data_IF_418356272567
#
_entry.id   IF_418356272567
#
_cell.length_a   1.000
_cell.length_b   1.000
_cell.length_c   1.000
_cell.angle_alpha   90.00
_cell.angle_beta   90.00
_cell.angle_gamma   90.00
#
_symmetry.space_group_name_H-M   'P 1'
#
loop_
_entity.id
_entity.type
_entity.pdbx_description
1 polymer ?
#
# COMPACT_ATOMS: atom_id res chain seq x y z
N UNK A 1 6.20 16.20 -16.24
CA UNK A 1 4.83 16.01 -16.13
C UNK A 1 5.38 14.80 -14.84
N UNK A 2 4.69 14.76 -13.47
CA UNK A 2 5.27 14.40 -12.31
C UNK A 2 3.99 12.64 -12.85
N UNK A 3 4.65 11.74 -12.84
CA UNK A 3 4.21 10.60 -12.58
C UNK A 3 3.35 10.33 -11.54
N UNK A 4 2.20 9.45 -11.84
CA UNK A 4 1.76 9.23 -10.29
C UNK A 4 2.68 8.71 -9.52
N UNK A 5 3.67 7.93 -9.82
CA UNK A 5 4.90 7.05 -9.32
C UNK A 5 5.60 8.06 -8.45
N UNK A 6 5.86 9.36 -8.69
CA UNK A 6 6.35 10.50 -7.98
C UNK A 6 5.41 11.10 -6.58
N UNK A 7 3.91 11.08 -7.08
CA UNK A 7 3.07 11.48 -6.25
C UNK A 7 3.25 10.55 -5.06
N UNK A 8 3.18 9.48 -5.19
CA UNK A 8 2.93 8.03 -4.24
C UNK A 8 4.20 8.05 -3.87
N UNK A 9 5.70 8.53 -4.46
CA UNK A 9 7.15 7.94 -3.58
C UNK A 9 7.28 7.61 -2.53
N UNK A 10 6.31 8.56 -1.43
CA UNK A 10 6.38 8.34 -0.56
C UNK A 10 5.60 7.02 0.52
N UNK A 11 4.34 6.32 -0.81
CA UNK A 11 3.79 4.73 -0.36
C UNK A 11 4.57 4.08 -0.99
N UNK A 12 5.54 3.86 -1.73
CA UNK A 12 6.22 3.09 -2.42
C UNK A 12 7.53 3.15 -1.31
N UNK A 13 8.35 3.91 -1.29
CA UNK A 13 9.12 3.79 0.30
C UNK A 13 8.51 3.52 1.24
N UNK A 14 7.41 3.73 2.08
CA UNK A 14 7.06 3.28 3.18
C UNK A 14 6.66 1.74 2.54
N UNK A 15 6.06 1.10 1.30
CA UNK A 15 6.14 -0.13 1.16
C UNK A 15 7.52 -1.05 1.23
N UNK A 16 8.26 -0.40 0.94
CA UNK A 16 9.71 -0.69 0.37
C UNK A 16 10.43 -0.94 2.16
N UNK A 17 10.06 0.39 3.08
CA UNK A 17 10.56 0.25 4.72
C UNK A 17 9.68 -0.67 5.53
N UNK A 18 8.51 -0.48 5.02
CA UNK A 18 7.68 -2.20 5.64
C UNK A 18 8.22 -3.33 5.73
N UNK A 19 9.15 -3.67 4.13
CA UNK A 19 9.72 -5.04 4.39
C UNK A 19 8.66 -5.45 3.46
N UNK A 20 8.27 -4.86 2.42
CA UNK A 20 6.57 -5.95 1.71
C UNK A 20 7.45 -6.79 0.36
N UNK A 21 7.26 -7.82 0.60
CA UNK A 21 8.25 -8.72 -0.51
C UNK A 21 7.88 -8.38 -2.12
N UNK A 22 7.96 -9.34 -2.86
CA UNK A 22 7.39 -9.20 -4.07
C UNK A 22 6.75 -7.55 -4.75
N UNK A 23 7.53 -6.51 -4.10
CA UNK A 23 6.93 -5.17 -4.15
C UNK A 23 6.62 -4.76 -5.90
N UNK A 24 5.68 -4.45 -6.75
CA UNK A 24 5.35 -4.40 -8.26
C UNK A 24 4.82 -3.13 -7.82
N UNK A 25 5.67 -1.72 -9.12
CA UNK A 25 4.63 -0.92 -9.44
C UNK A 25 4.46 -0.33 -10.47
N UNK A 26 3.77 -0.53 -11.03
CA UNK A 26 3.64 -0.15 -12.77
C UNK A 26 1.99 1.08 -12.60
N UNK A 27 2.37 2.00 -13.66
CA UNK A 27 1.62 2.74 -13.98
C UNK A 27 0.92 2.15 -15.22
N UNK A 28 -0.44 1.93 -15.26
CA UNK A 28 -1.46 1.42 -16.40
C UNK A 28 -2.86 2.59 -16.31
N UNK A 29 -3.33 2.81 -17.81
CA UNK A 29 -4.10 3.81 -17.77
C UNK A 29 -4.56 4.72 -16.79
N UNK A 30 -3.55 5.17 -16.31
CA UNK A 30 -3.23 6.99 -15.67
C UNK A 30 -3.72 6.08 -13.99
N UNK A 31 -3.72 4.92 -13.77
CA UNK A 31 -3.86 4.71 -12.39
C UNK A 31 -2.32 3.78 -11.98
N UNK A 32 -1.78 3.82 -10.27
CA UNK A 32 -0.55 3.31 -10.15
C UNK A 32 -1.12 1.94 -9.47
N UNK A 33 -0.91 1.10 -10.08
CA UNK A 33 -0.66 -0.22 -9.23
C UNK A 33 0.45 -0.53 -8.51
N UNK A 34 -0.01 -0.73 -7.34
CA UNK A 34 1.39 -1.42 -6.29
C UNK A 34 1.03 -3.05 -5.99
N UNK A 35 1.70 -3.57 -5.83
CA UNK A 35 1.30 -4.87 -5.31
C UNK A 35 2.38 -5.56 -4.44
N UNK A 36 1.63 -6.20 -4.06
CA UNK A 36 3.01 -6.88 -2.79
C UNK A 36 2.70 -7.78 -1.57
N UNK A 37 3.37 -8.43 -1.04
CA UNK A 37 3.31 -9.44 0.19
C UNK A 37 3.88 -8.87 1.39
N UNK A 38 3.15 -8.71 2.23
CA UNK A 38 3.48 -8.07 3.66
C UNK A 38 3.66 -9.10 4.46
N UNK A 39 4.90 -9.42 5.63
CA UNK A 39 4.41 -10.39 6.51
C UNK A 39 3.87 -9.84 7.72
N UNK A 40 3.40 -9.19 7.71
CA UNK A 40 2.45 -8.96 9.00
C UNK A 40 1.56 -7.49 8.75
N UNK A 41 0.39 -7.55 9.24
CA UNK A 41 -0.43 -6.22 9.38
C UNK A 41 -0.04 -4.96 9.90
N UNK A 42 0.97 -4.59 10.28
CA UNK A 42 1.96 -3.99 10.60
C UNK A 42 2.69 -2.98 9.11
N UNK A 43 3.15 -3.85 8.34
CA UNK A 43 3.92 -3.66 7.40
C UNK A 43 2.55 -3.13 6.25
N UNK A 44 1.48 -3.40 6.45
CA UNK A 44 0.16 -2.93 5.42
C UNK A 44 -0.16 -2.01 5.98
N UNK A 45 -0.62 -2.05 7.17
CA UNK A 45 -1.00 -0.60 7.80
C UNK A 45 -0.19 0.72 8.05
N UNK A 46 1.16 0.19 7.49
CA UNK A 46 2.40 1.19 7.52
C UNK A 46 2.33 1.92 5.81
N UNK A 47 1.87 1.10 4.89
CA UNK A 47 1.88 1.36 3.49
C UNK A 47 0.35 2.41 3.34
N UNK A 48 -0.92 1.88 4.05
CA UNK A 48 -2.06 2.16 3.84
C UNK A 48 -1.74 3.81 4.97
N UNK A 49 -0.90 3.90 5.62
CA UNK A 49 -0.81 5.09 6.70
C UNK A 49 -0.58 6.12 5.72
N UNK A 50 0.80 5.85 4.99
CA UNK A 50 1.52 6.57 3.88
C UNK A 50 0.42 7.08 2.80
N UNK A 51 -0.47 6.03 2.36
CA UNK A 51 -1.18 6.54 1.68
C UNK A 51 -2.17 7.39 2.12
N UNK A 52 -2.76 7.17 3.53
CA UNK A 52 -3.48 8.45 4.06
C UNK A 52 -2.60 9.63 3.82
N UNK A 53 -1.73 9.25 4.06
CA UNK A 53 -0.86 10.70 3.82
C UNK A 53 -0.72 11.60 2.73
N UNK A 54 -0.80 10.38 1.88
CA UNK A 54 -1.11 11.53 0.45
C UNK A 54 -2.55 11.47 -0.34
N UNK A 55 -3.24 10.86 0.27
CA UNK A 55 -4.53 10.72 -0.36
C UNK A 55 -5.43 10.35 1.12
N UNK A 56 -6.13 11.56 2.27
CA UNK A 56 -6.26 11.32 3.57
C UNK A 56 -8.11 10.75 2.85
N UNK A 57 -8.85 10.76 1.79
CA UNK A 57 -9.91 10.30 1.62
C UNK A 57 -9.98 9.20 0.96
N UNK A 58 -8.76 8.34 0.65
CA UNK A 58 -8.88 6.88 0.25
C UNK A 58 -10.08 6.88 -1.17
N UNK A 59 -9.90 8.12 -1.73
CA UNK A 59 -10.84 8.30 -2.81
C UNK A 59 -10.06 8.23 -4.51
N UNK A 60 -8.64 8.66 -4.15
CA UNK A 60 -7.95 8.16 -5.66
C UNK A 60 -8.10 7.14 -6.18
N UNK A 61 -8.65 7.12 -7.23
CA UNK A 61 -8.94 6.51 -8.40
C UNK A 61 -8.05 6.44 -9.49
N UNK A 62 -6.76 7.13 -9.17
CA UNK A 62 -5.53 7.32 -9.87
C UNK A 62 -4.34 6.28 -8.87
N UNK A 63 -5.07 5.28 -7.80
CA UNK A 63 -3.90 4.33 -7.29
C UNK A 63 -5.08 3.11 -6.94
N UNK A 64 -4.06 2.07 -6.98
CA UNK A 64 -4.51 0.82 -6.56
C UNK A 64 -3.56 -0.43 -5.74
N UNK A 65 -3.51 -0.02 -4.32
CA UNK A 65 -2.78 -0.76 -3.75
C UNK A 65 -3.30 -2.01 -3.32
N UNK A 66 -2.89 -2.93 -4.02
CA UNK A 66 -2.81 -4.61 -3.39
C UNK A 66 -1.54 -5.23 -2.66
N UNK A 67 -1.94 -4.82 -1.24
CA UNK A 67 -1.03 -5.75 -0.14
C UNK A 67 -1.80 -6.59 0.40
N UNK A 68 -1.20 -8.08 -0.22
CA UNK A 68 -1.78 -8.90 0.48
C UNK A 68 -1.03 -9.32 1.72
N UNK A 69 -1.22 -9.90 3.05
CA UNK A 69 -0.49 -10.24 4.37
C UNK A 69 -0.48 -11.80 3.98
N UNK A 70 0.50 -12.67 3.82
CA UNK A 70 1.26 -13.92 3.85
C UNK A 70 1.29 -14.44 5.33
N UNK A 71 1.73 -13.78 5.75
CA UNK A 71 1.62 -14.52 7.14
C UNK A 71 0.43 -14.63 8.04
N UNK A 72 -0.86 -14.24 7.66
CA UNK A 72 -1.96 -14.26 8.40
C UNK A 72 -2.90 -15.28 8.35
N UNK A 73 -2.90 -16.39 9.65
CA UNK A 73 -3.91 -17.46 8.98
C UNK A 73 -5.47 -16.66 9.33
N UNK A 74 -6.03 -17.30 7.64
CA UNK A 74 -7.55 -16.54 7.66
C UNK A 74 -8.21 -16.82 8.88
N UNK A 75 -8.50 -15.56 9.44
CA UNK A 75 -9.68 -16.04 10.96
C UNK A 75 -8.82 -15.33 12.05
N UNK A 76 -7.72 -14.47 11.93
CA UNK A 76 -7.24 -13.65 12.80
C UNK A 76 -8.09 -12.73 13.19
N UNK A 77 -8.83 -12.62 14.58
CA UNK A 77 -9.45 -11.24 14.66
C UNK A 77 -8.59 -10.07 14.89
N UNK A 78 -8.24 -9.33 13.51
CA UNK A 78 -8.02 -8.06 14.35
C UNK A 78 -8.63 -6.91 14.88
N UNK A 79 -8.77 -6.61 15.89
CA UNK A 79 -9.47 -5.37 16.43
C UNK A 79 -8.91 -4.30 16.45
N UNK A 80 -9.81 -3.32 15.68
CA UNK A 80 -9.52 -2.18 15.05
C UNK A 80 -9.99 -1.13 16.35
N UNK A 81 -9.38 -0.53 17.32
CA UNK A 81 -9.48 0.07 18.16
C UNK A 81 -9.61 1.37 17.66
N UNK A 82 -10.92 1.77 17.75
CA UNK A 82 -11.83 3.11 17.53
C UNK A 82 -10.94 3.96 18.75
#
# INVERSE_FOLDING_TARGET
MTSLQEKYAGVISAAQSAGISNLKVTEQNGVLYVSGSAATTAAKDAVWNAVGVVDPEYKASDINVDVQVSGLKPGATLRVNT
#
